data_IF_499625260091
#
_entry.id   IF_499625260091
#
_cell.length_a   1.000
_cell.length_b   1.000
_cell.length_c   1.000
_cell.angle_alpha   90.00
_cell.angle_beta   90.00
_cell.angle_gamma   90.00
#
_symmetry.space_group_name_H-M   'P 1'
#
loop_
_entity.id
_entity.type
_entity.pdbx_description
1 polymer ?
#
# COMPACT_ATOMS: atom_id res chain seq x y z
N UNK A 1 -18.41 -31.56 -21.00
CA UNK A 1 -18.38 -30.57 -21.03
C UNK A 1 -18.31 -30.06 -19.56
N UNK A 2 -19.73 -30.66 -18.62
CA UNK A 2 -19.71 -30.40 -17.61
C UNK A 2 -18.83 -30.71 -16.18
N UNK A 3 -17.94 -31.76 -16.53
CA UNK A 3 -16.97 -32.51 -15.23
C UNK A 3 -15.90 -31.41 -14.86
N UNK A 4 -15.24 -30.45 -15.91
CA UNK A 4 -14.19 -29.73 -15.97
C UNK A 4 -14.59 -28.82 -14.15
N UNK A 5 -15.61 -28.25 -15.47
CA UNK A 5 -16.20 -26.83 -14.49
C UNK A 5 -16.47 -27.15 -13.18
N UNK A 6 -17.46 -28.59 -12.49
CA UNK A 6 -17.09 -29.05 -11.07
C UNK A 6 -15.65 -29.30 -9.86
N UNK A 7 -14.90 -29.89 -10.92
CA UNK A 7 -13.68 -30.19 -10.44
C UNK A 7 -12.71 -28.71 -10.10
N UNK A 8 -13.07 -27.52 -11.11
CA UNK A 8 -12.76 -26.35 -10.71
C UNK A 8 -12.90 -25.79 -9.33
N UNK A 9 -14.52 -25.61 -9.27
CA UNK A 9 -15.56 -24.88 -8.50
C UNK A 9 -14.63 -26.04 -7.00
N UNK A 10 -14.90 -27.22 -6.38
CA UNK A 10 -14.04 -27.76 -5.96
C UNK A 10 -12.96 -27.54 -5.47
N UNK A 11 -12.03 -27.18 -6.14
CA UNK A 11 -10.61 -26.89 -5.99
C UNK A 11 -10.62 -25.24 -5.23
N UNK A 12 -11.16 -24.12 -5.75
CA UNK A 12 -11.36 -22.96 -5.11
C UNK A 12 -12.15 -22.53 -4.01
N UNK A 13 -13.26 -23.79 -3.88
CA UNK A 13 -13.48 -23.93 -2.38
C UNK A 13 -12.75 -24.29 -1.32
N UNK A 14 -12.06 -25.41 -1.73
CA UNK A 14 -11.16 -26.04 -0.73
C UNK A 14 -9.42 -24.91 -0.22
N UNK A 15 -9.33 -24.03 -1.40
CA UNK A 15 -8.17 -22.83 -1.13
C UNK A 15 -8.64 -21.76 -0.54
N UNK A 16 -10.11 -21.74 -0.61
CA UNK A 16 -10.71 -20.65 0.16
C UNK A 16 -10.88 -20.97 1.52
N UNK A 17 -11.41 -22.24 2.01
CA UNK A 17 -11.33 -22.77 3.25
C UNK A 17 -9.85 -22.72 3.70
N UNK A 18 -8.93 -22.97 3.51
CA UNK A 18 -7.75 -22.75 3.51
C UNK A 18 -7.67 -21.61 3.90
N UNK A 19 -7.72 -20.52 2.98
CA UNK A 19 -6.96 -18.66 3.57
C UNK A 19 -7.70 -18.46 4.97
N UNK A 20 -9.11 -18.76 4.76
CA UNK A 20 -10.08 -18.49 5.90
C UNK A 20 -10.09 -19.27 7.45
N UNK A 21 -9.19 -20.27 7.27
CA UNK A 21 -9.35 -20.80 8.26
C UNK A 21 -7.56 -20.78 9.00
N UNK A 22 -6.15 -20.95 7.75
CA UNK A 22 -4.98 -20.93 8.02
C UNK A 22 -4.80 -19.58 8.06
N UNK A 23 -5.05 -18.68 6.95
CA UNK A 23 -4.58 -17.87 6.15
C UNK A 23 -4.40 -16.60 7.17
N UNK A 24 -4.76 -16.48 7.99
CA UNK A 24 -4.82 -15.82 9.33
C UNK A 24 -3.29 -16.23 10.30
N UNK A 25 -3.54 -17.48 10.60
CA UNK A 25 -2.30 -17.67 11.29
C UNK A 25 -0.96 -17.95 10.69
N UNK A 26 -1.15 -18.35 9.23
CA UNK A 26 0.18 -18.66 8.22
C UNK A 26 0.80 -17.36 8.42
N UNK A 27 2.44 -16.96 8.60
CA UNK A 27 3.10 -16.07 8.34
C UNK A 27 2.99 -16.06 6.89
N UNK A 28 3.39 -15.16 6.36
CA UNK A 28 3.35 -14.72 4.62
C UNK A 28 4.99 -15.49 4.97
N UNK A 29 5.84 -16.08 3.72
CA UNK A 29 6.82 -16.47 3.50
C UNK A 29 6.65 -15.17 2.46
N UNK A 30 7.57 -13.95 3.20
CA UNK A 30 7.82 -13.19 2.19
C UNK A 30 9.46 -12.65 1.64
N UNK A 31 9.97 -14.09 1.51
CA UNK A 31 10.91 -14.47 1.31
C UNK A 31 11.30 -14.37 -0.65
N UNK A 32 10.28 -14.86 -1.13
CA UNK A 32 9.68 -14.93 -2.36
C UNK A 32 9.50 -13.29 -3.12
N UNK A 33 9.20 -12.80 -2.05
CA UNK A 33 9.00 -11.16 -2.59
C UNK A 33 9.86 -10.25 -2.48
N UNK A 34 11.48 -10.61 -2.25
CA UNK A 34 12.39 -9.95 -2.92
C UNK A 34 12.56 -10.15 -4.02
N UNK A 35 12.05 -8.55 -4.66
CA UNK A 35 11.75 -7.91 -6.08
C UNK A 35 12.76 -7.39 -6.40
N UNK A 36 13.42 -8.46 -7.77
CA UNK A 36 14.63 -7.62 -8.28
C UNK A 36 14.22 -6.22 -8.64
N UNK A 37 15.12 -5.00 -8.38
CA UNK A 37 15.35 -3.94 -8.63
C UNK A 37 14.90 -3.75 -10.08
N UNK A 38 14.01 -3.10 -10.92
CA UNK A 38 13.48 -2.76 -11.91
C UNK A 38 14.65 -2.63 -12.69
N UNK A 39 15.01 -2.55 -14.40
CA UNK A 39 15.60 -2.33 -14.87
C UNK A 39 16.36 -1.28 -15.25
N UNK A 40 15.21 -0.05 -15.45
CA UNK A 40 15.44 1.48 -15.21
C UNK A 40 15.23 1.96 -13.60
N UNK A 41 15.57 1.16 -12.31
CA UNK A 41 16.32 2.04 -11.77
C UNK A 41 17.49 2.50 -11.77
N UNK A 42 17.69 3.86 -11.40
CA UNK A 42 18.44 4.99 -10.95
C UNK A 42 18.93 5.51 -9.71
N UNK A 43 19.81 4.77 -8.85
CA UNK A 43 19.78 5.17 -7.55
C UNK A 43 20.19 6.82 -7.86
N UNK A 44 20.33 7.84 -8.47
CA UNK A 44 20.64 9.13 -8.46
C UNK A 44 19.41 9.56 -8.41
N UNK A 45 18.52 9.13 -9.54
CA UNK A 45 17.49 10.15 -9.48
C UNK A 45 16.22 9.66 -8.69
N UNK A 46 16.22 8.57 -8.23
CA UNK A 46 15.52 8.13 -6.85
C UNK A 46 15.93 8.53 -5.38
N UNK A 47 17.23 9.04 -5.24
CA UNK A 47 17.92 9.70 -4.06
C UNK A 47 16.93 11.55 -4.27
N UNK A 48 17.37 11.63 -5.64
CA UNK A 48 17.00 13.09 -5.63
C UNK A 48 15.59 13.26 -5.33
N UNK A 49 14.83 12.49 -5.93
CA UNK A 49 13.26 12.15 -5.33
C UNK A 49 12.96 12.12 -4.07
N UNK A 50 13.55 11.13 -3.27
CA UNK A 50 13.73 11.30 -1.63
C UNK A 50 13.96 12.77 -1.68
N UNK A 51 15.03 13.41 -1.64
CA UNK A 51 15.15 14.53 -1.16
C UNK A 51 14.70 15.48 -1.35
N UNK A 52 13.93 15.78 -2.32
CA UNK A 52 12.83 16.56 -3.20
C UNK A 52 11.53 16.70 -1.94
N UNK A 53 11.49 15.20 -1.61
CA UNK A 53 10.14 14.90 -0.72
C UNK A 53 10.56 15.31 0.64
N UNK A 54 11.77 15.85 1.42
CA UNK A 54 11.60 15.94 2.51
C UNK A 54 12.30 17.95 2.59
N UNK A 55 12.66 18.11 1.98
CA UNK A 55 12.78 19.36 1.70
C UNK A 55 11.46 19.95 1.45
N UNK A 56 10.31 19.83 0.86
CA UNK A 56 8.85 20.23 0.64
C UNK A 56 7.82 19.24 1.62
N UNK A 57 8.13 18.62 2.46
CA UNK A 57 6.82 17.51 3.11
C UNK A 57 5.71 18.18 3.19
N UNK A 58 5.59 19.34 4.15
CA UNK A 58 4.09 19.72 4.18
C UNK A 58 3.51 20.11 2.88
N UNK A 59 4.39 21.01 1.27
CA UNK A 59 3.75 20.68 0.56
C UNK A 59 3.09 19.56 -0.32
N UNK A 60 3.44 18.56 -0.37
CA UNK A 60 3.65 17.36 -0.43
C UNK A 60 2.84 16.61 0.39
N UNK A 61 2.60 16.86 1.56
CA UNK A 61 1.03 16.24 1.97
C UNK A 61 0.44 16.84 1.91
N UNK A 62 0.04 18.26 1.78
CA UNK A 62 -1.10 18.86 1.07
C UNK A 62 -1.96 18.72 0.35
N UNK A 63 -0.44 18.30 -0.73
CA UNK A 63 -1.31 18.12 -2.63
C UNK A 63 -1.58 16.95 -2.23
N UNK A 64 -1.01 15.58 -1.67
CA UNK A 64 -1.90 14.50 -1.16
C UNK A 64 -3.16 14.67 -0.66
N UNK A 65 -3.37 15.18 0.11
CA UNK A 65 -5.05 15.88 0.83
C UNK A 65 -5.74 16.46 0.10
N UNK A 66 -5.45 17.38 -0.98
CA UNK A 66 -5.88 18.21 -2.05
C UNK A 66 -6.59 16.74 -2.72
N UNK A 67 -5.74 16.15 -3.61
CA UNK A 67 -5.24 14.98 -4.79
C UNK A 67 -6.66 14.14 -3.64
N UNK A 68 -6.61 13.64 -2.45
CA UNK A 68 -7.48 12.38 -1.86
C UNK A 68 -9.22 13.31 -1.46
N UNK A 69 -8.89 14.52 -1.77
CA UNK A 69 -10.75 15.47 -1.48
C UNK A 69 -11.34 15.46 -3.04
N UNK A 70 -10.07 15.82 -3.75
CA UNK A 70 -10.52 15.86 -5.06
C UNK A 70 -11.57 13.85 -5.69
N UNK A 71 -10.95 13.54 -5.28
CA UNK A 71 -11.16 11.92 -5.64
C UNK A 71 -12.16 11.39 -4.96
N UNK A 72 -12.63 12.05 -3.52
CA UNK A 72 -13.65 11.87 -3.14
C UNK A 72 -15.06 12.57 -3.18
N UNK A 73 -14.57 13.40 -4.51
CA UNK A 73 -15.64 14.16 -5.15
C UNK A 73 -16.49 13.32 -6.24
N UNK A 74 -15.64 12.30 -6.51
CA UNK A 74 -16.29 11.14 -7.74
C UNK A 74 -16.50 10.22 -6.85
N UNK A 75 -18.25 10.38 -7.42
CA UNK A 75 -19.37 9.14 -6.40
C UNK A 75 -19.07 7.88 -6.42
N UNK A 76 -18.55 7.43 -7.59
CA UNK A 76 -18.17 5.92 -7.53
C UNK A 76 -17.28 5.58 -7.05
N UNK A 77 -16.31 6.39 -6.54
CA UNK A 77 -14.71 5.96 -5.60
C UNK A 77 -15.47 6.18 -4.24
N UNK A 78 -16.26 7.26 -3.80
CA UNK A 78 -16.27 7.65 -2.18
C UNK A 78 -17.37 6.33 -2.18
N UNK A 79 -18.39 6.14 -3.43
CA UNK A 79 -19.07 4.64 -2.87
C UNK A 79 -18.83 3.23 -2.41
N UNK A 80 -17.36 2.97 -3.24
CA UNK A 80 -16.24 1.90 -2.71
C UNK A 80 -15.97 2.56 -0.92
N UNK A 81 -15.22 3.45 -0.72
CA UNK A 81 -15.07 3.78 -0.14
C UNK A 81 -15.66 3.40 1.28
N UNK A 82 -17.12 4.19 1.00
CA UNK A 82 -17.78 3.68 2.32
C UNK A 82 -18.16 2.13 2.33
N UNK A 83 -18.34 1.57 1.24
CA UNK A 83 -18.86 0.00 1.44
C UNK A 83 -17.74 -0.84 1.87
N UNK A 84 -16.29 -0.15 2.30
CA UNK A 84 -15.69 -0.86 2.69
C UNK A 84 -15.29 -0.37 4.30
N UNK A 85 -16.56 0.19 5.08
CA UNK A 85 -16.54 0.57 6.40
C UNK A 85 -15.41 1.14 7.04
N UNK A 86 -14.63 0.89 6.81
CA UNK A 86 -13.42 1.41 7.27
C UNK A 86 -13.20 3.08 7.36
N UNK A 87 -14.30 4.06 6.87
CA UNK A 87 -14.15 5.96 6.86
C UNK A 87 -15.26 5.84 6.70
N UNK A 88 -16.54 4.86 7.36
CA UNK A 88 -18.22 5.46 7.56
C UNK A 88 -18.10 6.48 9.00
N UNK A 89 -17.39 6.63 9.51
CA UNK A 89 -17.30 7.11 10.46
C UNK A 89 -16.17 8.58 10.90
N UNK A 90 -15.85 9.74 11.24
CA UNK A 90 -15.22 10.86 11.40
C UNK A 90 -13.27 10.13 11.96
N UNK A 91 -14.05 9.27 12.70
CA UNK A 91 -12.55 8.58 13.65
C UNK A 91 -12.15 7.59 12.91
N UNK A 92 -12.79 6.49 12.27
CA UNK A 92 -12.25 5.55 11.10
C UNK A 92 -11.58 6.51 10.17
N UNK A 93 -12.24 7.13 9.73
CA UNK A 93 -11.33 8.31 8.49
C UNK A 93 -9.91 8.49 8.82
N UNK A 94 -9.88 9.49 9.84
CA UNK A 94 -8.59 9.74 10.61
C UNK A 94 -7.78 8.63 10.64
N UNK A 95 -8.00 7.46 11.51
CA UNK A 95 -7.13 6.55 11.47
C UNK A 95 -6.70 6.10 10.00
N UNK A 96 -7.45 6.00 9.15
CA UNK A 96 -6.62 5.70 7.80
C UNK A 96 -6.23 6.48 7.52
N UNK A 97 -6.36 7.85 7.33
CA UNK A 97 -5.40 8.97 6.54
C UNK A 97 -4.56 9.10 7.79
N UNK A 98 -4.32 8.86 8.56
CA UNK A 98 -3.22 9.56 9.42
C UNK A 98 -1.85 7.65 9.24
N UNK A 99 -2.63 6.34 8.90
CA UNK A 99 -2.23 5.47 8.56
C UNK A 99 -1.18 5.53 7.21
N UNK A 100 -2.22 6.14 6.27
CA UNK A 100 -1.63 6.38 5.16
C UNK A 100 -0.53 7.99 5.14
N UNK A 101 -0.31 9.30 5.97
CA UNK A 101 0.45 9.82 5.87
C UNK A 101 1.77 8.87 6.36
N UNK A 102 1.78 8.01 7.49
CA UNK A 102 2.59 7.39 8.45
C UNK A 102 3.61 6.61 7.46
N UNK A 103 2.34 5.71 6.68
CA UNK A 103 3.20 4.68 5.28
C UNK A 103 3.85 5.38 3.99
N UNK A 104 3.45 6.28 4.14
CA UNK A 104 4.31 7.45 2.74
C UNK A 104 5.29 7.73 3.06
N UNK A 105 5.58 8.66 4.26
CA UNK A 105 6.70 8.72 4.99
C UNK A 105 7.62 6.69 4.67
N UNK A 106 7.29 6.00 5.47
CA UNK A 106 8.03 4.77 5.72
C UNK A 106 8.16 4.46 4.08
N UNK A 107 7.36 4.71 3.19
CA UNK A 107 8.28 4.55 1.45
C UNK A 107 9.20 5.28 1.14
N UNK A 108 8.83 6.67 1.50
CA UNK A 108 10.08 7.71 0.88
C UNK A 108 11.43 7.20 1.67
N UNK A 109 11.52 7.03 3.04
CA UNK A 109 12.41 6.63 3.90
C UNK A 109 13.23 5.62 3.31
N UNK A 110 12.38 4.46 2.79
CA UNK A 110 12.91 2.81 2.55
C UNK A 110 13.70 3.20 1.21
N UNK A 111 14.84 2.81 1.66
CA UNK A 111 16.26 2.12 0.70
C UNK A 111 15.62 0.97 -0.17
N UNK A 112 15.87 0.94 -1.32
CA UNK A 112 15.93 -0.03 -2.15
C UNK A 112 16.97 -1.61 -1.69
N UNK A 113 17.79 -1.20 -1.63
CA UNK A 113 19.13 -1.98 -1.03
C UNK A 113 18.93 -2.88 0.29
N UNK A 114 17.50 -2.24 1.08
CA UNK A 114 17.99 -2.49 2.43
C UNK A 114 18.63 -1.61 3.00
N UNK A 115 19.40 -0.91 3.11
CA UNK A 115 20.46 -0.37 3.67
C UNK A 115 19.40 1.05 4.01
N UNK A 116 20.33 1.12 5.72
CA UNK A 116 19.46 2.26 6.49
C UNK A 116 19.87 3.47 5.50
N UNK A 117 19.26 4.53 5.20
CA UNK A 117 18.94 5.66 4.50
C UNK A 117 19.58 6.65 5.47
N UNK A 118 21.00 6.97 4.95
CA UNK A 118 21.93 7.80 5.86
C UNK A 118 21.78 9.11 5.91
N UNK A 119 21.06 9.51 5.04
CA UNK A 119 20.18 11.33 4.69
C UNK A 119 19.35 11.70 5.61
N UNK A 120 18.51 10.21 6.01
CA UNK A 120 17.27 10.44 6.82
C UNK A 120 17.60 10.69 8.03
N UNK A 121 19.24 10.45 8.42
CA UNK A 121 19.79 10.36 9.82
C UNK A 121 20.37 11.93 10.61
N UNK A 122 19.93 12.81 9.62
CA UNK A 122 20.51 13.88 10.32
C UNK A 122 19.57 14.74 11.24
N UNK A 123 19.43 14.47 12.00
CA UNK A 123 19.19 15.08 13.63
C UNK A 123 19.50 14.41 14.59
#
# INVERSE_FOLDING_TARGET
>A
MKWKSRAHKHVAEKRLRIILKEGAETPMDFEFLKPDLPSFYDEEKFRLGQQAFYNNVFSMMIAKLCGLVSLLAISTILNVVMFTKKSGTPCLAYRRYASTILHTFIWHEKDPHGKPNEYVRFE
#
